data_IF_192389662811
#
_entry.id   IF_192389662811
#
_cell.length_a   1.000
_cell.length_b   1.000
_cell.length_c   1.000
_cell.angle_alpha   90.00
_cell.angle_beta   90.00
_cell.angle_gamma   90.00
#
_symmetry.space_group_name_H-M   'P 1'
#
loop_
_entity.id
_entity.type
_entity.pdbx_description
1 polymer ?
#
# COMPACT_ATOMS: atom_id res chain seq x y z
N UNK A 1 -23.51 17.89 -42.52
CA UNK A 1 -22.70 16.88 -41.45
C UNK A 1 -21.91 17.95 -40.48
N UNK A 2 -22.89 18.00 -39.59
CA UNK A 2 -22.18 18.54 -38.09
C UNK A 2 -22.49 17.61 -37.01
N UNK A 3 -21.57 17.10 -36.47
CA UNK A 3 -21.41 16.14 -35.12
C UNK A 3 -21.52 16.86 -34.09
N UNK A 4 -22.55 16.67 -32.97
CA UNK A 4 -22.96 17.31 -31.93
C UNK A 4 -22.38 15.96 -30.89
N UNK A 5 -21.39 16.27 -30.19
CA UNK A 5 -20.15 15.56 -29.51
C UNK A 5 -21.17 15.82 -28.12
N UNK A 6 -21.91 14.19 -27.13
CA UNK A 6 -22.12 14.70 -25.77
C UNK A 6 -21.22 14.50 -24.88
N UNK A 7 -20.68 15.39 -24.10
CA UNK A 7 -19.65 14.97 -23.04
C UNK A 7 -20.87 14.85 -21.48
N UNK A 8 -20.39 13.47 -21.75
CA UNK A 8 -21.00 13.03 -20.26
C UNK A 8 -20.23 13.50 -18.89
N UNK A 9 -20.94 14.66 -18.37
CA UNK A 9 -19.80 14.19 -16.58
C UNK A 9 -20.09 13.06 -15.58
N UNK A 10 -19.39 11.87 -15.29
CA UNK A 10 -19.62 11.20 -14.82
C UNK A 10 -19.10 11.72 -13.56
N UNK A 11 -20.34 12.11 -12.48
CA UNK A 11 -20.04 12.26 -11.23
C UNK A 11 -19.92 11.06 -9.99
N UNK A 12 -18.46 11.09 -9.92
CA UNK A 12 -18.65 10.01 -9.04
C UNK A 12 -18.71 9.73 -7.51
N UNK A 13 -19.70 9.81 -6.93
CA UNK A 13 -19.76 10.16 -5.39
C UNK A 13 -19.09 9.21 -4.83
N UNK A 14 -18.47 9.18 -3.81
CA UNK A 14 -17.42 8.22 -2.68
C UNK A 14 -18.42 8.56 -1.83
N UNK A 15 -18.69 7.23 -1.20
CA UNK A 15 -18.92 6.88 0.09
C UNK A 15 -17.83 6.38 0.87
N UNK A 16 -17.89 7.16 1.57
CA UNK A 16 -16.73 7.28 3.11
C UNK A 16 -17.37 6.50 4.11
N UNK A 17 -16.71 5.10 4.17
CA UNK A 17 -17.41 4.42 5.61
C UNK A 17 -16.38 4.75 6.45
N UNK A 18 -16.01 5.78 7.48
CA UNK A 18 -15.48 5.54 8.40
C UNK A 18 -15.53 4.38 9.47
N UNK A 19 -14.62 3.43 9.14
CA UNK A 19 -14.16 2.67 10.41
C UNK A 19 -12.58 3.21 11.75
N UNK A 20 -13.29 4.39 12.32
CA UNK A 20 -11.47 4.72 12.50
C UNK A 20 -11.14 4.13 14.09
N UNK A 21 -10.45 2.78 14.15
CA UNK A 21 -9.79 2.39 14.86
C UNK A 21 -8.73 3.44 15.34
N UNK A 22 -8.36 4.30 15.81
CA UNK A 22 -6.99 4.78 17.02
C UNK A 22 -6.55 4.05 17.54
N UNK A 23 -5.83 3.65 16.76
CA UNK A 23 -4.38 2.93 17.49
C UNK A 23 -3.34 3.91 17.82
N UNK A 24 -2.95 4.50 18.83
CA UNK A 24 -2.14 5.30 19.11
C UNK A 24 -0.75 4.53 19.26
N UNK A 25 0.05 5.09 18.21
CA UNK A 25 1.51 4.62 18.13
C UNK A 25 2.22 6.02 18.77
N UNK A 26 3.39 5.41 19.49
CA UNK A 26 4.38 6.73 19.92
C UNK A 26 5.02 7.58 19.53
N UNK A 27 4.50 8.51 18.93
CA UNK A 27 4.76 9.46 18.36
C UNK A 27 4.00 10.41 18.08
N UNK A 28 3.96 11.93 18.27
CA UNK A 28 2.86 13.09 18.24
C UNK A 28 2.13 13.34 17.34
N UNK A 29 2.63 12.47 15.97
CA UNK A 29 1.45 12.86 14.86
C UNK A 29 0.47 12.40 14.59
N UNK A 30 -1.01 13.03 14.70
CA UNK A 30 -2.12 12.49 14.43
C UNK A 30 -2.14 11.72 13.17
N UNK A 31 -2.35 10.71 13.38
CA UNK A 31 -1.52 9.74 11.77
C UNK A 31 -3.48 9.61 11.06
N UNK A 32 -3.77 9.96 10.41
CA UNK A 32 -5.48 9.83 9.48
C UNK A 32 -5.29 8.66 8.48
N UNK A 33 -6.02 8.27 8.34
CA UNK A 33 -6.08 7.17 7.12
C UNK A 33 -7.12 7.02 6.64
N UNK A 34 -6.77 6.60 5.37
CA UNK A 34 -8.13 6.57 4.10
C UNK A 34 -7.97 5.20 3.73
N UNK A 35 -8.82 4.28 3.59
CA UNK A 35 -9.42 2.64 3.02
C UNK A 35 -9.88 2.52 2.01
N UNK A 36 -9.61 2.52 0.71
CA UNK A 36 -10.46 1.80 -0.42
C UNK A 36 -10.04 0.81 -0.49
N UNK A 37 -10.94 -0.09 -0.69
CA UNK A 37 -11.18 -1.39 -1.62
C UNK A 37 -11.67 -1.62 -3.20
N UNK A 38 -11.22 -2.31 -3.91
CA UNK A 38 -11.33 -2.20 -5.31
C UNK A 38 -11.04 -4.09 -5.32
N UNK A 39 -12.24 -4.36 -5.52
CA UNK A 39 -11.72 -6.28 -5.68
C UNK A 39 -10.86 -7.09 -4.92
N UNK A 40 -10.17 -7.85 -5.62
CA UNK A 40 -8.75 -8.04 -4.58
C UNK A 40 -7.50 -6.98 -3.96
N UNK A 41 -8.33 -5.58 -4.10
CA UNK A 41 -7.13 -4.86 -3.89
C UNK A 41 -7.72 -3.80 -2.56
N UNK A 42 -6.75 -3.97 -1.82
CA UNK A 42 -7.19 -2.57 -0.35
C UNK A 42 -5.77 -1.90 -0.32
N UNK A 43 -6.44 -0.57 -0.62
CA UNK A 43 -5.39 0.82 -0.37
C UNK A 43 -5.41 1.38 1.05
N UNK A 44 -4.27 1.79 1.42
CA UNK A 44 -4.35 2.34 2.62
C UNK A 44 -3.59 3.85 2.32
N UNK A 45 -4.16 5.36 2.47
CA UNK A 45 -3.00 5.84 2.49
C UNK A 45 -3.21 6.67 3.78
N UNK A 46 -2.31 6.96 4.32
CA UNK A 46 -1.64 7.77 5.47
C UNK A 46 -1.31 8.76 5.06
N UNK A 47 -2.07 9.68 6.29
CA UNK A 47 -2.22 11.45 6.26
C UNK A 47 -1.56 11.85 7.79
N UNK A 48 -0.71 13.01 7.24
CA UNK A 48 -0.31 14.26 8.81
C UNK A 48 -0.27 15.22 8.42
N UNK A 49 -0.76 15.84 9.89
CA UNK A 49 -1.12 17.49 9.84
C UNK A 49 0.29 18.26 8.52
N UNK A 50 -0.19 18.96 8.15
CA UNK A 50 1.15 20.23 7.16
C UNK A 50 1.91 21.16 8.26
N UNK A 51 1.36 21.13 9.55
CA UNK A 51 1.99 22.07 10.35
C UNK A 51 1.81 23.56 10.22
N UNK A 52 1.13 23.74 9.45
CA UNK A 52 0.36 25.40 9.13
C UNK A 52 -0.83 25.73 9.07
N UNK A 53 -1.63 24.64 9.12
CA UNK A 53 -2.90 24.60 8.97
C UNK A 53 -3.67 23.25 9.67
N UNK A 54 -5.21 24.02 9.48
CA UNK A 54 -5.51 22.10 9.09
C UNK A 54 -5.76 21.14 8.40
N UNK A 55 -4.68 21.46 7.46
CA UNK A 55 -4.73 20.78 6.23
C UNK A 55 -4.25 19.41 6.52
N UNK A 56 -4.52 18.13 6.05
CA UNK A 56 -3.79 16.50 6.02
C UNK A 56 -2.81 16.98 4.42
N UNK A 57 -1.94 15.81 4.89
CA UNK A 57 -1.28 15.93 3.51
C UNK A 57 -0.51 14.48 3.90
N UNK A 58 -1.00 14.04 2.29
CA UNK A 58 -0.12 12.42 2.54
C UNK A 58 1.02 12.32 2.65
N UNK A 59 1.31 11.27 3.04
CA UNK A 59 3.07 10.91 2.98
C UNK A 59 3.46 9.48 2.72
N UNK A 60 2.26 8.62 2.73
CA UNK A 60 2.67 6.96 2.51
C UNK A 60 1.34 6.43 2.02
N UNK A 61 1.18 5.97 0.91
CA UNK A 61 0.43 4.72 0.49
C UNK A 61 0.85 3.38 0.86
N UNK A 62 0.08 2.27 0.81
CA UNK A 62 0.15 0.78 0.93
C UNK A 62 -0.95 -0.16 0.08
N UNK A 63 -0.67 -0.68 -1.29
CA UNK A 63 -1.63 -1.24 -1.93
C UNK A 63 -1.65 -2.66 -1.55
N UNK A 64 -2.32 -3.53 -1.10
CA UNK A 64 -2.25 -4.62 -0.54
C UNK A 64 -3.30 -5.60 -1.55
N UNK A 65 -3.13 -6.37 -2.08
CA UNK A 65 -3.15 -7.61 -3.26
C UNK A 65 -3.66 -9.03 -2.21
N UNK A 66 -5.15 -9.19 -2.18
CA UNK A 66 -5.78 -10.29 -2.02
C UNK A 66 -5.28 -11.57 -2.47
N UNK A 67 -5.74 -12.59 -2.33
CA UNK A 67 -6.18 -13.88 -2.98
C UNK A 67 -7.18 -13.99 -2.84
N UNK A 68 -8.38 -15.34 -3.69
CA UNK A 68 -9.54 -15.67 -3.56
C UNK A 68 -9.73 -15.53 -1.70
N UNK A 69 -8.92 -16.51 -0.81
CA UNK A 69 -9.29 -16.28 0.25
C UNK A 69 -9.43 -15.46 1.71
N UNK A 70 -9.11 -14.22 0.98
CA UNK A 70 -8.59 -12.42 1.42
C UNK A 70 -7.15 -12.56 1.91
N UNK A 71 -6.23 -13.34 1.89
CA UNK A 71 -5.21 -13.67 2.20
C UNK A 71 -4.44 -12.63 1.70
N UNK A 72 -4.11 -12.01 2.26
CA UNK A 72 -2.45 -10.97 1.43
C UNK A 72 -1.37 -11.31 1.10
N UNK A 73 -1.22 -11.70 -0.08
CA UNK A 73 0.05 -12.35 -1.59
C UNK A 73 0.62 -11.19 -1.67
N UNK A 74 0.52 -10.15 -1.71
CA UNK A 74 1.57 -9.01 -2.28
C UNK A 74 1.07 -7.90 -1.34
N UNK A 75 2.41 -6.85 -1.19
CA UNK A 75 2.29 -5.89 -0.69
C UNK A 75 3.19 -5.02 -1.38
N UNK A 76 2.74 -3.57 -1.77
CA UNK A 76 3.13 -2.51 -2.34
C UNK A 76 3.41 -1.09 -1.57
N UNK A 77 4.47 -0.54 -1.24
CA UNK A 77 4.74 0.79 -0.13
C UNK A 77 4.99 1.56 -1.23
N UNK A 78 4.03 3.25 -1.26
CA UNK A 78 4.53 4.42 -1.56
C UNK A 78 5.05 5.18 -0.91
N UNK A 79 5.62 6.27 -0.88
CA UNK A 79 5.94 7.88 -0.26
C UNK A 79 5.41 8.74 -1.29
N UNK A 80 4.64 10.22 -0.67
CA UNK A 80 4.37 11.07 -1.54
C UNK A 80 5.77 11.97 -1.94
N UNK A 81 5.75 11.88 -2.84
CA UNK A 81 6.60 12.99 -3.20
C UNK A 81 5.86 14.58 -3.50
N UNK A 82 6.08 15.53 -2.53
CA UNK A 82 4.94 16.47 -2.18
C UNK A 82 5.56 17.84 -3.63
N UNK A 83 6.70 17.65 -3.90
CA UNK A 83 7.37 18.78 -5.08
C UNK A 83 6.36 18.47 -6.51
N UNK A 84 6.48 17.25 -6.56
CA UNK A 84 5.59 16.91 -8.08
C UNK A 84 4.64 16.58 -8.44
N UNK A 85 4.00 16.24 -6.88
CA UNK A 85 2.37 15.84 -6.40
C UNK A 85 1.97 14.06 -6.89
N UNK A 86 2.93 13.41 -6.70
CA UNK A 86 3.04 12.32 -6.97
C UNK A 86 3.32 10.85 -5.89
N UNK A 87 2.88 9.96 -6.29
CA UNK A 87 3.00 8.76 -5.39
C UNK A 87 4.63 7.97 -6.07
N UNK A 88 5.66 7.84 -5.40
CA UNK A 88 7.22 7.13 -5.92
C UNK A 88 6.84 5.51 -4.98
N UNK A 89 6.87 4.81 -5.80
CA UNK A 89 7.19 3.47 -5.02
C UNK A 89 8.27 3.14 -4.09
N UNK A 90 8.21 2.61 -3.08
CA UNK A 90 9.17 2.75 -2.46
C UNK A 90 9.97 0.83 -2.23
N UNK A 91 8.94 0.02 -1.57
CA UNK A 91 9.27 -1.54 -1.48
C UNK A 91 7.76 -2.01 -2.11
N UNK A 92 8.25 -3.57 -2.38
CA UNK A 92 7.11 -4.34 -2.62
C UNK A 92 7.95 -5.77 -1.67
N UNK A 93 6.77 -6.53 -0.89
CA UNK A 93 6.93 -7.77 -0.43
C UNK A 93 6.11 -8.81 -0.75
N UNK A 94 6.09 -9.75 -1.62
CA UNK A 94 5.50 -10.91 -2.05
C UNK A 94 5.17 -12.13 -1.03
N UNK A 95 4.03 -12.66 -0.77
CA UNK A 95 4.13 -14.17 0.05
C UNK A 95 3.72 -14.98 -0.26
N UNK A 96 4.33 -15.99 0.11
CA UNK A 96 4.11 -17.47 -0.39
C UNK A 96 3.62 -18.37 1.10
N UNK A 97 2.75 -19.06 0.62
CA UNK A 97 1.93 -19.60 1.87
C UNK A 97 2.29 -21.31 1.63
N UNK A 98 1.83 -22.21 2.75
CA UNK A 98 1.38 -23.11 2.42
C UNK A 98 0.77 -23.06 3.95
N UNK A 99 -1.09 -23.80 3.27
CA UNK A 99 -1.96 -23.40 3.98
C UNK A 99 -2.30 -21.62 4.68
N UNK A 100 -2.23 -21.84 5.87
CA UNK A 100 -2.20 -20.24 6.04
C UNK A 100 -0.33 -19.46 7.24
N UNK A 101 0.26 -20.52 6.30
CA UNK A 101 1.37 -20.33 7.59
C UNK A 101 2.31 -19.75 6.05
N UNK A 102 3.13 -18.63 6.38
CA UNK A 102 4.10 -18.03 5.77
C UNK A 102 5.29 -18.73 5.05
N UNK A 103 6.03 -18.97 4.05
CA UNK A 103 7.29 -20.46 3.88
C UNK A 103 7.92 -18.90 3.24
N UNK A 104 7.96 -18.03 2.42
CA UNK A 104 8.90 -17.40 2.05
C UNK A 104 8.19 -16.00 2.01
N UNK A 105 9.33 -15.37 2.32
CA UNK A 105 8.49 -13.34 0.94
C UNK A 105 9.43 -13.15 0.73
N UNK A 106 9.37 -12.59 -0.44
CA UNK A 106 10.31 -11.99 -1.23
C UNK A 106 10.22 -10.08 -1.10
N UNK A 107 11.54 -9.49 -1.07
CA UNK A 107 11.67 -8.12 -0.97
C UNK A 107 12.15 -7.17 -1.89
N UNK A 108 11.56 -6.62 -2.70
CA UNK A 108 11.83 -5.62 -3.77
C UNK A 108 12.02 -3.99 -2.66
N UNK A 109 13.25 -3.46 -3.58
CA UNK A 109 13.37 -2.15 -3.32
C UNK A 109 13.28 -1.85 -4.67
N UNK A 110 12.43 -0.31 -5.25
CA UNK A 110 12.21 -0.03 -6.03
C UNK A 110 13.80 1.00 -6.74
N UNK A 111 13.76 0.92 -7.62
CA UNK A 111 15.45 1.51 -8.87
C UNK A 111 14.80 2.32 -9.31
N UNK A 112 15.26 3.84 -9.07
CA UNK A 112 14.81 4.50 -9.67
C UNK A 112 15.67 5.22 -10.98
N UNK A 113 16.64 4.44 -11.18
CA UNK A 113 17.32 4.40 -12.33
C UNK A 113 16.59 3.77 -13.53
N UNK A 114 16.61 2.95 -13.40
CA UNK A 114 15.55 1.64 -13.91
C UNK A 114 13.90 1.87 -13.82
N UNK A 115 13.80 2.27 -13.11
CA UNK A 115 12.11 2.41 -13.24
C UNK A 115 11.18 1.09 -13.20
N UNK A 116 12.13 0.03 -12.27
CA UNK A 116 11.50 -0.97 -11.72
C UNK A 116 11.69 -1.66 -10.64
N UNK A 117 11.10 -2.67 -10.25
CA UNK A 117 11.84 -3.69 -8.93
C UNK A 117 13.02 -3.87 -8.88
N UNK A 118 13.87 -3.79 -8.78
CA UNK A 118 14.78 -4.65 -8.26
C UNK A 118 15.31 -6.07 -8.20
N UNK A 119 16.68 -6.35 -7.72
CA UNK A 119 16.36 -8.13 -7.49
C UNK A 119 15.51 -8.17 -6.33
N UNK A 120 14.97 -9.69 -6.09
CA UNK A 120 14.58 -9.80 -5.07
C UNK A 120 15.57 -10.40 -3.68
N UNK A 121 15.13 -10.07 -2.65
CA UNK A 121 15.94 -10.73 -1.39
C UNK A 121 14.81 -11.43 -0.54
N UNK A 122 15.26 -12.35 -0.74
CA UNK A 122 14.74 -14.04 -0.45
C UNK A 122 14.50 -13.80 1.73
N UNK A 123 13.68 -14.24 2.34
CA UNK A 123 13.72 -14.65 3.17
C UNK A 123 12.46 -15.70 3.53
N UNK A 124 12.94 -17.36 3.93
CA UNK A 124 12.66 -18.54 3.65
C UNK A 124 12.41 -18.92 5.15
N UNK A 125 11.25 -19.34 5.71
CA UNK A 125 11.02 -19.81 6.81
C UNK A 125 10.78 -21.45 7.01
N UNK A 126 11.90 -22.07 7.44
CA UNK A 126 11.97 -23.39 7.48
C UNK A 126 11.05 -24.15 8.47
N UNK A 127 10.34 -24.68 8.40
CA UNK A 127 9.46 -25.34 9.55
C UNK A 127 10.58 -26.21 10.19
N UNK A 128 11.23 -25.63 11.14
CA UNK A 128 11.84 -26.99 11.81
C UNK A 128 11.69 -26.45 13.04
N UNK A 129 11.18 -27.52 14.03
CA UNK A 129 11.11 -27.40 15.54
C UNK A 129 12.23 -27.33 16.46
N UNK A 130 13.60 -27.80 15.76
CA UNK A 130 14.56 -26.71 16.45
C UNK A 130 15.36 -26.02 15.55
N UNK A 131 15.90 -24.49 16.05
CA UNK A 131 16.71 -23.37 15.53
C UNK A 131 16.50 -22.91 14.08
N UNK A 132 15.66 -21.78 14.52
CA UNK A 132 15.55 -20.04 13.66
C UNK A 132 17.09 -20.17 13.45
N UNK A 133 17.49 -20.88 11.65
CA UNK A 133 18.76 -20.47 11.14
C UNK A 133 18.37 -19.08 10.15
N UNK A 134 18.59 -18.11 10.39
CA UNK A 134 19.03 -16.75 9.43
C UNK A 134 20.04 -17.16 8.42
N UNK A 135 19.46 -17.23 6.75
CA UNK A 135 20.67 -17.68 6.04
C UNK A 135 20.24 -16.81 5.19
#
# INVERSE_FOLDING_TARGET
>A
MKANVFTSAIVALFIFVTNSLVVKADSDALLYHNVEKQDNVVSTTYFKGDGKSENLIPFKKKVNTMNEQGICVSKVTYIWNATNKNWLPLDKMDYTYDGATVTKVSRYSWNEKSKDWGKAQHVSYDQNESNLLTK
#
